data_IF_270560613935
#
_entry.id   IF_270560613935
#
_cell.length_a   1.000
_cell.length_b   1.000
_cell.length_c   1.000
_cell.angle_alpha   90.00
_cell.angle_beta   90.00
_cell.angle_gamma   90.00
#
_symmetry.space_group_name_H-M   'P 1'
#
loop_
_entity.id
_entity.type
_entity.pdbx_description
1 polymer ?
#
# COMPACT_ATOMS: atom_id res chain seq x y z
N UNK A 1 -6.52 9.48 -15.97
CA UNK A 1 -6.36 9.67 -17.21
C UNK A 1 -7.81 9.14 -18.12
N UNK A 2 -7.91 9.10 -19.21
CA UNK A 2 -8.93 8.87 -20.09
C UNK A 2 -8.69 7.32 -19.95
N UNK A 3 -9.39 6.10 -20.16
CA UNK A 3 -9.90 5.15 -19.88
C UNK A 3 -9.71 4.72 -21.92
N UNK A 4 -10.17 5.09 -22.39
CA UNK A 4 -9.91 5.05 -24.10
C UNK A 4 -8.31 5.32 -24.50
N UNK A 5 -7.84 6.23 -23.77
CA UNK A 5 -6.19 6.55 -23.55
C UNK A 5 -5.92 5.07 -23.45
N UNK A 6 -6.33 4.56 -22.25
CA UNK A 6 -4.81 3.37 -21.42
C UNK A 6 -5.26 2.41 -22.31
N UNK A 7 -6.33 1.96 -22.80
CA UNK A 7 -6.60 1.17 -23.73
C UNK A 7 -5.90 0.90 -25.25
N UNK A 8 -5.45 1.78 -25.48
CA UNK A 8 -5.20 2.62 -26.48
C UNK A 8 -3.42 2.01 -26.44
N UNK A 9 -3.11 2.71 -25.28
CA UNK A 9 -1.81 2.34 -25.21
C UNK A 9 -1.57 0.97 -24.64
N UNK A 10 -2.11 0.82 -23.72
CA UNK A 10 -1.92 -1.10 -23.70
C UNK A 10 -1.81 -1.75 -24.98
N UNK A 11 -3.15 -1.72 -26.01
CA UNK A 11 -2.47 -2.17 -27.52
C UNK A 11 -1.73 -2.27 -28.05
N UNK A 12 -0.93 -0.55 -27.67
CA UNK A 12 -0.15 -0.48 -28.51
C UNK A 12 1.44 -1.25 -27.78
N UNK A 13 1.34 -1.19 -26.46
CA UNK A 13 2.77 -1.89 -25.53
C UNK A 13 2.67 -3.09 -26.18
N UNK A 14 1.36 -4.21 -25.97
CA UNK A 14 1.12 -5.28 -26.43
C UNK A 14 1.57 -5.38 -28.16
N UNK A 15 1.13 -5.10 -29.19
CA UNK A 15 1.96 -4.97 -30.34
C UNK A 15 3.22 -4.53 -30.46
N UNK A 16 3.66 -4.29 -29.93
CA UNK A 16 5.63 -3.89 -29.57
C UNK A 16 6.07 -4.80 -29.08
N UNK A 17 5.40 -6.09 -28.49
CA UNK A 17 6.14 -7.22 -27.86
C UNK A 17 6.08 -8.57 -28.51
N UNK A 18 5.22 -8.34 -29.49
CA UNK A 18 4.58 -9.13 -30.62
C UNK A 18 5.85 -9.37 -31.71
N UNK A 19 6.68 -10.31 -31.83
CA UNK A 19 7.06 -10.25 -33.23
C UNK A 19 6.94 -10.71 -34.43
N UNK A 20 7.14 -10.63 -35.64
CA UNK A 20 5.96 -11.25 -37.09
C UNK A 20 6.46 -13.02 -36.85
N UNK A 21 7.22 -12.95 -36.38
CA UNK A 21 8.01 -14.68 -36.43
C UNK A 21 6.87 -15.36 -35.34
N UNK A 22 6.75 -14.96 -34.14
CA UNK A 22 6.10 -15.64 -33.50
C UNK A 22 4.48 -15.25 -33.49
N UNK A 23 4.06 -14.67 -34.13
CA UNK A 23 2.69 -14.46 -35.25
C UNK A 23 2.68 -15.01 -36.20
N UNK A 24 3.23 -15.75 -36.77
CA UNK A 24 3.33 -16.57 -37.81
C UNK A 24 3.65 -15.82 -39.35
N UNK A 25 3.72 -14.73 -39.48
CA UNK A 25 4.05 -13.36 -40.37
C UNK A 25 5.45 -13.96 -41.28
N UNK A 26 5.31 -13.96 -42.57
CA UNK A 26 6.68 -13.04 -42.98
C UNK A 26 7.49 -12.72 -42.96
N UNK A 27 8.48 -12.63 -42.52
CA UNK A 27 9.46 -11.56 -42.24
C UNK A 27 10.15 -10.80 -43.70
N UNK A 28 9.31 -9.47 -43.81
CA UNK A 28 10.18 -9.14 -45.22
C UNK A 28 11.28 -8.02 -45.13
N UNK A 29 12.05 -8.34 -45.10
CA UNK A 29 13.67 -7.39 -44.93
C UNK A 29 13.04 -5.95 -45.12
N UNK A 30 13.57 -5.13 -43.96
CA UNK A 30 13.51 -3.60 -43.97
C UNK A 30 12.24 -3.36 -42.83
N UNK A 31 12.33 -3.89 -42.23
CA UNK A 31 11.58 -3.49 -41.02
C UNK A 31 12.13 -2.24 -40.07
N UNK A 32 10.90 -1.15 -40.11
CA UNK A 32 11.17 -0.02 -39.08
C UNK A 32 11.12 -0.45 -37.77
N UNK A 33 10.26 -1.75 -37.40
CA UNK A 33 9.32 -1.61 -35.99
C UNK A 33 10.20 -3.24 -35.65
N UNK A 34 10.09 -3.79 -34.57
CA UNK A 34 10.71 -5.15 -34.15
C UNK A 34 9.52 -5.55 -34.16
N UNK A 35 8.96 -5.13 -33.29
CA UNK A 35 6.73 -5.95 -33.03
C UNK A 35 5.87 -5.54 -34.56
N UNK A 36 4.66 -6.01 -34.18
CA UNK A 36 3.83 -6.00 -35.26
C UNK A 36 3.41 -4.88 -36.05
N UNK A 37 3.22 -4.55 -37.16
CA UNK A 37 2.13 -3.31 -37.52
C UNK A 37 1.15 -3.10 -37.33
N UNK A 38 0.35 -2.03 -37.28
CA UNK A 38 -1.03 -1.77 -37.02
C UNK A 38 -1.66 -2.72 -37.97
N UNK A 39 -1.36 -2.86 -39.30
CA UNK A 39 -2.25 -3.74 -40.29
C UNK A 39 -2.06 -5.24 -40.34
N UNK A 40 -1.02 -5.98 -39.88
CA UNK A 40 -1.00 -6.92 -39.31
C UNK A 40 -1.38 -7.61 -37.55
N UNK A 41 -1.88 -6.72 -37.10
CA UNK A 41 -2.36 -6.98 -35.72
C UNK A 41 -4.47 -6.81 -36.66
N UNK A 42 -4.46 -5.57 -37.25
CA UNK A 42 -5.63 -5.78 -38.03
C UNK A 42 -6.38 -6.99 -38.91
N UNK A 43 -5.33 -7.61 -39.56
CA UNK A 43 -5.40 -8.54 -40.28
C UNK A 43 -5.76 -10.07 -39.55
N UNK A 44 -4.57 -10.23 -38.29
CA UNK A 44 -4.69 -11.39 -37.87
C UNK A 44 -5.98 -11.84 -36.77
N UNK A 45 -6.67 -10.19 -36.74
CA UNK A 45 -7.74 -9.86 -35.45
C UNK A 45 -8.79 -9.96 -36.37
N UNK A 46 -8.80 -9.55 -37.93
CA UNK A 46 -9.99 -9.90 -38.36
C UNK A 46 -10.68 -8.55 -38.72
N UNK A 47 -10.02 -7.38 -38.39
CA UNK A 47 -10.70 -6.20 -38.23
C UNK A 47 -10.08 -4.80 -39.04
N UNK A 48 -10.81 -3.81 -39.52
CA UNK A 48 -10.03 -2.70 -40.42
C UNK A 48 -8.80 -2.42 -39.67
N UNK A 49 -7.61 -2.00 -40.24
CA UNK A 49 -6.95 -1.28 -39.68
C UNK A 49 -6.85 0.14 -39.46
N UNK A 50 -7.77 0.57 -39.92
CA UNK A 50 -8.26 2.08 -39.44
C UNK A 50 -9.01 1.61 -38.30
N UNK A 51 -9.95 0.81 -38.12
CA UNK A 51 -10.65 0.66 -36.80
C UNK A 51 -9.55 0.23 -35.52
N UNK A 52 -8.75 -1.17 -36.27
CA UNK A 52 -7.78 -1.32 -34.88
C UNK A 52 -7.05 0.52 -34.76
N UNK A 53 -6.50 1.01 -35.39
CA UNK A 53 -5.81 2.67 -35.30
C UNK A 53 -6.42 3.58 -34.15
N UNK A 54 -7.80 3.28 -34.69
CA UNK A 54 -8.56 4.22 -34.07
C UNK A 54 -9.03 4.14 -32.18
N UNK A 55 -8.62 1.83 -31.84
CA UNK A 55 -8.75 1.53 -30.86
C UNK A 55 -7.36 2.79 -30.01
N UNK A 56 -6.43 2.20 -30.86
CA UNK A 56 -5.00 2.65 -30.54
C UNK A 56 -4.77 4.05 -29.80
N UNK A 57 -5.93 5.02 -30.82
CA UNK A 57 -5.60 6.47 -30.54
C UNK A 57 -7.12 6.44 -29.29
N UNK A 58 -7.59 5.48 -28.95
CA UNK A 58 -8.96 5.62 -28.00
C UNK A 58 -10.03 6.70 -28.52
N UNK A 59 -10.35 6.30 -29.73
CA UNK A 59 -11.37 7.01 -30.74
C UNK A 59 -12.47 5.74 -31.05
N UNK A 60 -12.14 4.79 -30.83
CA UNK A 60 -12.78 3.81 -30.62
C UNK A 60 -13.53 3.79 -29.65
N UNK A 61 -14.93 3.32 -29.79
CA UNK A 61 -15.66 3.05 -28.52
C UNK A 61 -16.66 1.77 -28.06
N UNK A 62 -16.42 0.74 -27.06
CA UNK A 62 -16.90 -0.04 -26.90
C UNK A 62 -16.85 -1.34 -27.82
N UNK A 63 -15.71 -1.90 -27.97
CA UNK A 63 -15.49 -2.84 -28.78
C UNK A 63 -15.96 -4.28 -28.54
N UNK A 64 -16.28 -4.59 -29.40
CA UNK A 64 -17.46 -6.35 -28.89
C UNK A 64 -16.22 -7.21 -28.87
N UNK A 65 -17.15 -7.82 -27.46
CA UNK A 65 -16.25 -9.13 -27.11
C UNK A 65 -15.67 -10.13 -28.30
N UNK A 66 -16.01 -10.41 -28.77
CA UNK A 66 -15.55 -11.33 -30.09
C UNK A 66 -14.12 -10.16 -30.71
N UNK A 67 -14.47 -9.04 -31.02
CA UNK A 67 -13.05 -8.15 -31.26
C UNK A 67 -12.23 -8.22 -30.03
N UNK A 68 -12.72 -8.25 -29.02
CA UNK A 68 -11.91 -8.04 -27.69
C UNK A 68 -10.48 -9.53 -27.90
N UNK A 69 -11.09 -10.67 -28.12
CA UNK A 69 -11.01 -12.20 -28.15
C UNK A 69 -10.16 -12.28 -29.39
N UNK A 70 -10.56 -11.56 -30.23
CA UNK A 70 -9.84 -11.73 -31.73
C UNK A 70 -8.40 -11.20 -31.55
N UNK A 71 -8.28 -9.70 -30.67
CA UNK A 71 -7.07 -8.74 -30.46
C UNK A 71 -6.32 -9.76 -29.53
N UNK A 72 -7.12 -10.28 -28.23
CA UNK A 72 -6.13 -11.09 -27.24
C UNK A 72 -5.45 -12.04 -28.01
N UNK A 73 -5.92 -12.77 -28.97
CA UNK A 73 -5.35 -13.64 -29.70
C UNK A 73 -4.50 -13.54 -30.72
N UNK A 74 -4.72 -12.57 -31.45
CA UNK A 74 -3.28 -11.70 -32.43
C UNK A 74 -2.60 -11.49 -31.72
N UNK A 75 -2.60 -10.69 -30.82
CA UNK A 75 -1.50 -10.23 -29.63
C UNK A 75 -0.71 -11.07 -28.40
N UNK A 76 -1.25 -12.53 -28.62
CA UNK A 76 -0.61 -13.86 -28.21
C UNK A 76 -1.34 -13.01 -26.17
N UNK A 77 -1.79 -12.21 -25.38
CA UNK A 77 -2.17 -12.47 -24.92
C UNK A 77 -2.35 -13.03 -23.83
N UNK A 78 -1.63 -13.11 -22.43
CA UNK A 78 -2.08 -14.43 -21.39
C UNK A 78 -3.26 -14.00 -21.03
N UNK A 79 -4.05 -14.69 -19.96
CA UNK A 79 -5.21 -14.87 -19.22
C UNK A 79 -5.63 -13.28 -18.16
N UNK A 80 -4.64 -13.06 -17.42
CA UNK A 80 -4.06 -11.79 -17.07
C UNK A 80 -4.12 -10.76 -17.82
N UNK A 81 -3.05 -10.61 -18.86
CA UNK A 81 -3.55 -9.60 -19.93
C UNK A 81 -5.05 -9.39 -20.80
N UNK A 82 -5.61 -10.61 -21.17
CA UNK A 82 -6.77 -10.63 -22.00
C UNK A 82 -7.88 -10.02 -20.62
N UNK A 83 -7.92 -10.64 -19.49
CA UNK A 83 -8.72 -10.13 -18.78
C UNK A 83 -8.60 -8.38 -18.38
N UNK A 84 -7.23 -7.83 -18.50
CA UNK A 84 -7.21 -6.60 -18.17
C UNK A 84 -7.76 -5.52 -19.67
N UNK A 85 -7.75 -6.24 -20.79
CA UNK A 85 -7.84 -5.39 -21.78
C UNK A 85 -9.77 -5.56 -21.93
N UNK A 86 -10.05 -6.84 -21.05
CA UNK A 86 -11.76 -6.81 -21.01
C UNK A 86 -11.98 -5.61 -19.83
N UNK A 87 -11.14 -5.60 -18.71
CA UNK A 87 -11.80 -4.18 -18.22
C UNK A 87 -11.38 -2.51 -18.35
N UNK A 88 -10.36 -3.02 -19.00
CA UNK A 88 -10.23 -1.38 -20.20
C UNK A 88 -11.47 -1.10 -21.04
N UNK A 89 -11.65 -2.27 -21.79
CA UNK A 89 -12.56 -1.81 -22.72
C UNK A 89 -14.16 -1.59 -22.37
N UNK A 90 -14.89 -2.43 -21.16
CA UNK A 90 -15.82 -1.82 -20.65
C UNK A 90 -15.43 -0.79 -19.18
N UNK A 91 -15.01 0.06 -19.49
CA UNK A 91 -14.28 1.21 -18.58
C UNK A 91 -15.89 2.46 -18.80
N UNK A 92 -16.55 2.42 -18.05
CA UNK A 92 -17.60 3.59 -18.86
C UNK A 92 -16.75 4.89 -19.17
N UNK A 93 -16.72 5.90 -19.31
CA UNK A 93 -16.68 7.23 -19.51
C UNK A 93 -16.78 7.87 -18.00
N UNK A 94 -16.09 8.46 -17.43
CA UNK A 94 -16.25 9.23 -16.37
C UNK A 94 -17.34 10.10 -16.57
N UNK A 95 -18.32 10.17 -16.53
CA UNK A 95 -19.37 11.31 -17.18
C UNK A 95 -20.71 11.38 -17.68
N UNK A 96 -21.90 10.30 -17.45
CA UNK A 96 -23.08 10.82 -17.47
C UNK A 96 -23.80 10.16 -16.35
N UNK A 97 -23.94 10.53 -15.72
CA UNK A 97 -24.95 9.98 -15.03
C UNK A 97 -26.08 10.12 -15.96
N UNK A 98 -27.01 9.55 -16.43
CA UNK A 98 -28.16 9.71 -17.13
C UNK A 98 -28.96 10.44 -15.99
N UNK A 99 -29.67 11.34 -16.36
CA UNK A 99 -30.74 11.22 -15.53
C UNK A 99 -31.75 11.09 -15.77
N UNK A 100 -32.37 10.24 -14.95
CA UNK A 100 -33.94 9.27 -14.99
C UNK A 100 -33.94 9.81 -13.17
N UNK A 101 -35.06 10.98 -13.32
CA UNK A 101 -36.19 11.36 -12.26
C UNK A 101 -37.23 10.10 -12.02
N UNK A 102 -37.33 9.64 -10.68
CA UNK A 102 -38.80 9.35 -10.24
C UNK A 102 -38.67 10.46 -9.38
N UNK A 103 -39.80 11.32 -9.20
CA UNK A 103 -40.51 11.72 -8.33
C UNK A 103 -40.78 11.03 -6.77
N UNK A 104 -40.91 11.77 -5.90
CA UNK A 104 -41.50 11.55 -4.36
C UNK A 104 -40.80 12.09 -3.60
N UNK A 105 -41.02 13.00 -3.17
CA UNK A 105 -40.89 13.76 -1.88
C UNK A 105 -40.17 13.38 -0.37
N UNK A 106 -39.27 14.05 0.03
CA UNK A 106 -38.56 14.16 1.42
C UNK A 106 -37.56 15.10 1.85
N UNK A 107 -37.06 15.10 3.40
CA UNK A 107 -37.01 16.81 3.21
C UNK A 107 -35.49 17.04 3.28
N UNK A 108 -34.98 18.04 2.79
CA UNK A 108 -33.70 18.68 2.85
C UNK A 108 -32.60 18.42 3.49
N UNK A 109 -31.63 18.15 3.21
CA UNK A 109 -30.26 17.79 3.97
C UNK A 109 -29.70 19.06 4.50
N UNK A 110 -29.26 19.64 5.82
CA UNK A 110 -28.46 20.66 6.60
C UNK A 110 -27.21 20.68 5.68
N UNK A 111 -26.54 22.00 5.68
CA UNK A 111 -25.05 22.48 5.11
C UNK A 111 -24.20 21.83 5.85
N UNK A 112 -22.99 20.53 4.94
CA UNK A 112 -21.93 20.85 5.53
C UNK A 112 -21.22 21.58 5.28
N UNK A 113 -20.10 21.91 6.52
CA UNK A 113 -19.04 22.84 6.30
C UNK A 113 -17.60 22.69 5.72
N UNK A 114 -16.83 23.15 5.07
CA UNK A 114 -15.97 23.15 4.37
C UNK A 114 -14.24 22.11 4.70
N UNK A 115 -13.78 21.43 3.43
CA UNK A 115 -13.21 20.24 3.40
C UNK A 115 -11.52 20.52 4.16
N UNK A 116 -10.88 20.13 4.98
CA UNK A 116 -9.33 20.08 4.83
C UNK A 116 -9.17 18.81 5.81
N UNK A 117 -9.35 17.92 5.76
CA UNK A 117 -8.96 16.78 6.75
C UNK A 117 -9.51 15.46 6.18
N UNK A 118 -9.72 15.12 5.32
CA UNK A 118 -10.20 13.52 4.60
C UNK A 118 -9.37 12.69 4.66
N UNK A 119 -7.70 12.81 4.43
CA UNK A 119 -7.26 12.23 4.35
C UNK A 119 -6.34 11.41 5.36
N UNK A 120 -6.61 12.10 6.55
CA UNK A 120 -5.94 10.88 7.63
C UNK A 120 -7.61 10.39 8.27
N UNK A 121 -8.45 10.31 8.67
CA UNK A 121 -9.51 9.42 8.87
C UNK A 121 -9.82 7.94 8.05
N UNK A 122 -9.25 8.13 6.49
CA UNK A 122 -9.67 7.15 5.68
C UNK A 122 -8.69 5.86 6.67
N UNK A 123 -7.94 5.89 6.74
CA UNK A 123 -6.41 4.73 7.52
C UNK A 123 -6.86 3.98 8.84
N UNK A 124 -7.74 4.92 9.48
CA UNK A 124 -7.97 4.35 10.90
C UNK A 124 -9.68 3.59 10.84
N UNK A 125 -10.49 4.36 9.71
CA UNK A 125 -11.81 3.72 9.71
C UNK A 125 -11.61 2.23 8.38
N UNK A 126 -10.43 2.25 8.12
CA UNK A 126 -9.86 0.70 7.40
C UNK A 126 -9.92 -0.13 8.12
N UNK A 127 -8.40 0.22 9.06
CA UNK A 127 -8.59 -0.62 9.77
C UNK A 127 -9.75 -1.37 11.20
N UNK A 128 -10.29 -0.42 11.44
CA UNK A 128 -11.97 -0.57 11.94
C UNK A 128 -12.21 -1.65 11.09
N UNK A 129 -12.70 -1.79 9.57
CA UNK A 129 -13.89 -2.48 9.18
C UNK A 129 -13.39 -4.26 8.79
N UNK A 130 -11.66 -4.51 9.14
CA UNK A 130 -11.45 -5.51 9.16
C UNK A 130 -12.08 -6.43 10.24
N UNK A 131 -12.55 -7.43 9.40
CA UNK A 131 -13.28 -8.76 10.60
C UNK A 131 -12.82 -9.19 11.28
N UNK A 132 -13.31 -9.57 12.36
CA UNK A 132 -12.50 -10.20 13.73
C UNK A 132 -12.16 -11.71 13.22
N UNK A 133 -12.62 -12.29 12.37
CA UNK A 133 -12.90 -13.72 11.98
C UNK A 133 -10.83 -13.50 11.47
N UNK A 134 -10.86 -12.37 10.31
CA UNK A 134 -9.65 -12.28 9.86
C UNK A 134 -8.56 -11.94 10.54
N UNK A 135 -8.96 -11.07 11.81
CA UNK A 135 -7.78 -10.98 12.65
C UNK A 135 -7.24 -12.25 13.25
N UNK A 136 -8.28 -12.95 13.52
CA UNK A 136 -8.50 -13.99 14.52
C UNK A 136 -6.79 -14.98 13.82
N UNK A 137 -7.60 -15.04 12.34
CA UNK A 137 -6.44 -15.85 10.86
C UNK A 137 -5.35 -15.08 11.35
N UNK A 138 -4.97 -13.80 11.40
CA UNK A 138 -3.65 -13.15 11.24
C UNK A 138 -3.15 -13.74 12.05
N UNK A 139 -3.41 -13.65 13.46
CA UNK A 139 -3.24 -14.03 14.59
C UNK A 139 -2.97 -15.64 14.69
N UNK A 140 -3.67 -16.27 14.59
CA UNK A 140 -3.13 -17.80 14.54
C UNK A 140 -2.11 -18.29 13.35
N UNK A 141 -2.02 -17.17 12.30
CA UNK A 141 -0.91 -18.28 11.48
C UNK A 141 0.24 -17.20 12.09
N UNK A 142 0.66 -17.14 13.15
CA UNK A 142 1.99 -16.42 14.09
C UNK A 142 3.50 -17.03 13.30
N UNK A 143 3.15 -17.95 13.11
CA UNK A 143 4.91 -18.71 12.77
C UNK A 143 5.55 -18.07 11.42
N UNK A 144 4.21 -17.26 10.43
CA UNK A 144 5.16 -17.27 9.41
C UNK A 144 4.70 -15.75 9.13
N UNK A 145 5.36 -15.01 7.92
CA UNK A 145 4.96 -13.35 7.77
C UNK A 145 3.59 -13.84 7.32
N UNK A 146 2.74 -12.75 7.52
CA UNK A 146 1.53 -12.60 6.94
C UNK A 146 0.64 -11.09 7.11
N UNK A 147 0.18 -10.59 6.13
CA UNK A 147 -0.92 -9.70 5.70
C UNK A 147 -1.28 -9.51 4.87
N UNK A 148 -2.56 -8.21 5.14
CA UNK A 148 -4.12 -7.66 4.66
C UNK A 148 -3.58 -6.67 3.80
N UNK A 149 -3.79 -6.48 2.46
CA UNK A 149 -3.67 -5.47 1.66
C UNK A 149 -5.03 -5.16 0.93
N UNK A 150 -5.15 -4.05 0.72
CA UNK A 150 -6.05 -3.17 -0.10
C UNK A 150 -5.72 -2.76 -1.45
N UNK A 151 -6.47 -2.92 -2.67
CA UNK A 151 -6.22 -2.33 -3.77
C UNK A 151 -5.28 -1.44 -4.19
N UNK A 152 -5.11 -0.40 -3.44
CA UNK A 152 -4.20 0.70 -3.21
C UNK A 152 -2.59 0.03 -2.70
N UNK A 153 -2.47 -1.05 -2.12
CA UNK A 153 -1.73 -1.77 -1.67
C UNK A 153 -1.38 -1.35 -0.38
N UNK A 154 -2.08 -0.56 0.43
CA UNK A 154 -2.43 -0.16 1.70
C UNK A 154 -2.30 -1.56 2.51
N UNK A 155 -1.28 -1.52 3.21
CA UNK A 155 -1.43 -2.72 4.63
C UNK A 155 -2.42 -2.22 5.50
N UNK A 156 -3.62 -3.39 5.59
CA UNK A 156 -4.76 -2.92 6.67
C UNK A 156 -4.73 -3.87 8.15
N UNK A 157 -3.90 -5.01 7.78
CA UNK A 157 -3.24 -5.39 9.04
C UNK A 157 -2.41 -6.46 8.45
N UNK A 158 -1.20 -6.65 9.61
CA UNK A 158 -0.38 -7.62 9.44
C UNK A 158 0.09 -8.17 10.86
N UNK A 159 0.28 -9.87 10.96
CA UNK A 159 0.65 -10.32 11.97
C UNK A 159 2.55 -9.93 12.60
N UNK A 160 2.51 -10.05 13.72
CA UNK A 160 4.02 -9.36 14.53
C UNK A 160 4.89 -9.60 13.04
N UNK A 161 5.12 -11.23 13.05
CA UNK A 161 6.10 -11.08 11.96
C UNK A 161 6.05 -10.40 10.48
N UNK A 162 4.93 -10.25 10.18
CA UNK A 162 4.51 -9.56 8.53
C UNK A 162 5.15 -8.23 9.20
N UNK A 163 4.65 -7.40 10.39
CA UNK A 163 4.80 -5.88 10.56
C UNK A 163 6.45 -6.09 10.54
N UNK A 164 7.27 -6.80 11.18
CA UNK A 164 8.63 -6.98 11.43
C UNK A 164 9.32 -6.92 10.00
N UNK A 165 8.74 -7.92 9.53
CA UNK A 165 9.54 -8.13 7.79
C UNK A 165 9.01 -6.98 6.57
N UNK A 166 8.12 -5.87 7.28
CA UNK A 166 7.88 -5.15 6.54
C UNK A 166 8.72 -3.44 7.24
N UNK A 167 8.57 -3.18 8.46
CA UNK A 167 9.07 -2.21 9.51
C UNK A 167 10.39 -2.12 10.13
N UNK A 168 11.24 -2.99 9.62
CA UNK A 168 12.12 -3.17 10.16
C UNK A 168 13.18 -1.92 9.87
N UNK A 169 13.04 -0.75 10.47
CA UNK A 169 13.92 0.32 10.03
C UNK A 169 15.19 -0.48 11.36
N UNK A 170 16.34 0.26 10.90
CA UNK A 170 17.71 -0.49 11.92
C UNK A 170 17.11 0.73 13.16
N UNK A 171 16.85 -0.41 14.42
CA UNK A 171 16.83 0.79 15.66
C UNK A 171 15.06 1.71 16.17
N UNK A 172 14.60 1.39 15.49
CA UNK A 172 12.97 1.61 15.54
C UNK A 172 12.07 0.54 15.75
N UNK A 173 11.64 -0.04 16.92
CA UNK A 173 10.32 -0.89 16.86
C UNK A 173 9.50 -0.83 16.62
N UNK A 174 8.01 -1.52 16.32
CA UNK A 174 6.73 -0.92 15.88
C UNK A 174 6.24 -0.02 17.22
N UNK A 175 6.32 1.08 17.11
CA UNK A 175 5.40 1.49 18.06
C UNK A 175 6.53 2.45 18.87
N UNK A 176 7.81 2.64 18.32
CA UNK A 176 8.85 3.72 19.20
C UNK A 176 8.75 4.55 18.97
N UNK A 177 8.84 6.07 20.00
CA UNK A 177 9.17 7.61 19.63
C UNK A 177 10.10 7.69 18.79
N UNK A 178 9.93 8.55 17.91
CA UNK A 178 11.02 9.43 17.47
C UNK A 178 11.26 10.64 18.31
N UNK A 179 12.04 10.62 19.26
CA UNK A 179 12.59 12.02 19.90
C UNK A 179 13.27 12.89 19.10
N UNK A 180 12.33 13.91 18.61
CA UNK A 180 13.20 14.97 17.89
C UNK A 180 14.03 15.85 19.01
N UNK A 181 15.14 15.71 18.49
CA UNK A 181 16.16 17.29 19.73
C UNK A 181 15.05 18.61 19.50
N UNK A 182 14.86 18.48 20.97
CA UNK A 182 14.41 19.90 21.49
C UNK A 182 15.28 20.94 21.44
N UNK A 183 15.86 21.66 20.64
CA UNK A 183 16.66 22.80 20.55
C UNK A 183 15.61 24.22 20.23
N UNK A 184 15.01 24.89 21.22
CA UNK A 184 14.59 25.91 20.78
C UNK A 184 14.13 26.03 22.02
N UNK A 185 14.12 27.68 22.26
CA UNK A 185 14.63 28.66 23.67
C UNK A 185 12.77 28.71 24.32
N UNK A 186 12.64 28.45 25.44
CA UNK A 186 11.72 28.13 26.31
C UNK A 186 10.90 29.63 25.96
N UNK A 187 9.59 29.73 26.24
CA UNK A 187 8.68 30.38 25.69
C UNK A 187 7.64 30.03 26.71
N UNK A 188 6.94 31.43 27.52
CA UNK A 188 6.34 31.23 29.06
C UNK A 188 4.88 30.35 29.00
N UNK A 189 4.60 30.14 29.54
CA UNK A 189 3.21 29.73 30.37
C UNK A 189 1.78 29.94 29.42
N UNK A 190 0.82 28.94 29.17
CA UNK A 190 0.15 28.91 29.03
C UNK A 190 -1.07 27.19 29.13
N UNK A 191 -1.64 27.18 29.81
CA UNK A 191 -2.33 26.22 30.89
C UNK A 191 -2.22 25.13 29.77
N UNK A 192 -2.59 23.65 30.53
CA UNK A 192 -2.12 22.18 30.43
C UNK A 192 -3.46 21.79 29.74
N UNK A 193 -3.37 21.90 28.33
CA UNK A 193 -4.15 20.76 27.67
C UNK A 193 -3.45 19.75 27.29
N UNK A 194 -3.83 18.25 27.78
CA UNK A 194 -3.00 17.31 27.99
C UNK A 194 -3.12 17.04 26.26
N UNK A 195 -1.60 16.53 25.98
CA UNK A 195 -1.10 15.72 24.51
C UNK A 195 -2.37 14.96 24.25
N UNK A 196 -2.60 15.66 22.63
CA UNK A 196 -4.09 14.80 21.94
C UNK A 196 -3.40 13.39 21.61
N UNK A 197 -3.88 12.14 21.95
CA UNK A 197 -3.80 11.21 20.96
C UNK A 197 -3.85 10.78 19.91
N UNK A 198 -3.94 12.20 19.21
CA UNK A 198 -4.06 12.01 17.84
C UNK A 198 -3.14 12.52 17.25
N UNK A 199 -1.76 12.81 17.89
CA UNK A 199 -0.26 13.24 17.01
C UNK A 199 0.75 12.26 16.57
N UNK A 200 -0.43 10.73 17.06
CA UNK A 200 1.08 9.87 17.09
C UNK A 200 0.54 8.50 16.29
N UNK A 201 -0.44 9.01 15.27
CA UNK A 201 -0.84 8.43 14.50
C UNK A 201 -0.10 8.30 13.01
N UNK A 202 0.82 7.38 13.27
CA UNK A 202 1.60 7.41 11.30
C UNK A 202 0.56 6.93 10.66
N UNK A 203 0.71 7.31 9.20
CA UNK A 203 -0.24 6.60 8.64
C UNK A 203 0.08 5.21 8.12
N UNK A 204 -1.25 4.62 7.56
CA UNK A 204 -0.81 3.23 7.10
C UNK A 204 0.30 2.68 6.45
N UNK A 205 0.80 1.60 6.33
CA UNK A 205 1.93 1.59 5.68
C UNK A 205 1.35 1.08 3.93
N UNK A 206 2.06 1.73 3.21
CA UNK A 206 1.40 1.42 1.83
C UNK A 206 3.07 0.74 1.08
N UNK A 207 2.74 -0.17 0.32
CA UNK A 207 3.56 -0.84 -0.10
C UNK A 207 3.83 -0.49 -1.20
N UNK A 208 3.23 0.07 -2.04
CA UNK A 208 3.93 0.82 -3.19
C UNK A 208 4.76 2.29 -3.03
N UNK A 209 4.03 3.13 -2.01
CA UNK A 209 4.61 4.12 -1.60
C UNK A 209 6.30 3.60 -0.94
N UNK A 210 6.55 2.46 -0.04
CA UNK A 210 7.58 2.20 0.10
C UNK A 210 8.25 1.75 -0.75
N UNK A 211 7.95 1.40 -1.74
CA UNK A 211 9.42 0.57 -2.75
C UNK A 211 9.78 2.01 -4.01
N UNK A 212 9.13 2.98 -4.19
CA UNK A 212 9.66 3.77 -4.71
C UNK A 212 9.70 4.98 -4.22
N UNK A 213 8.82 5.24 -2.51
CA UNK A 213 9.48 6.36 -2.35
C UNK A 213 10.16 6.73 -0.18
N UNK A 214 10.59 5.05 -0.82
CA UNK A 214 10.91 4.83 0.46
C UNK A 214 12.77 4.61 0.29
N UNK A 215 13.88 5.09 1.03
CA UNK A 215 15.13 4.55 0.35
C UNK A 215 15.87 3.23 0.82
N UNK A 216 14.73 3.05 2.25
CA UNK A 216 15.28 1.60 2.66
C UNK A 216 15.07 0.56 2.02
N UNK A 217 14.16 0.85 1.11
CA UNK A 217 13.40 -0.36 -0.03
C UNK A 217 14.10 -0.83 -0.45
N UNK A 218 15.46 -0.56 -1.16
CA UNK A 218 16.38 -0.48 -1.85
C UNK A 218 17.28 -1.51 -1.29
N UNK A 219 17.40 -1.86 -0.04
CA UNK A 219 18.01 -2.00 0.93
C UNK A 219 17.05 -3.43 1.44
N UNK A 220 16.32 -3.22 1.64
CA UNK A 220 15.36 -4.28 2.10
C UNK A 220 15.39 -5.20 1.15
N UNK A 221 15.12 -4.71 -0.41
CA UNK A 221 14.69 -5.61 -1.86
C UNK A 221 16.04 -5.72 -2.65
N UNK A 222 17.09 -6.82 -2.27
CA UNK A 222 18.30 -6.96 -3.49
C UNK A 222 17.44 -7.16 -4.79
N UNK A 223 16.85 -7.74 -5.25
CA UNK A 223 15.91 -7.72 -6.30
C UNK A 223 14.86 -6.94 -6.70
N UNK A 224 15.29 -5.33 -6.08
CA UNK A 224 14.32 -4.35 -5.87
C UNK A 224 13.62 -3.95 -7.41
N UNK A 225 14.35 -4.50 -8.41
CA UNK A 225 13.99 -3.87 -9.82
C UNK A 225 12.72 -4.81 -10.36
N UNK A 226 12.65 -5.81 -9.91
CA UNK A 226 11.30 -6.82 -9.77
C UNK A 226 10.25 -6.71 -8.93
N UNK A 227 11.01 -6.60 -7.69
CA UNK A 227 9.76 -5.53 -6.71
C UNK A 227 9.13 -4.65 -7.10
N UNK A 228 9.55 -3.74 -7.67
CA UNK A 228 9.26 -2.22 -8.18
C UNK A 228 8.31 -2.88 -9.77
N UNK A 229 8.62 -3.63 -10.85
CA UNK A 229 7.83 -4.31 -11.74
C UNK A 229 6.34 -5.07 -11.35
N UNK A 230 6.56 -5.99 -10.33
CA UNK A 230 5.50 -6.61 -10.34
C UNK A 230 4.82 -5.44 -9.42
N UNK A 231 4.90 -4.21 -8.61
CA UNK A 231 3.85 -3.47 -7.52
C UNK A 231 3.39 -2.39 -8.82
N UNK A 232 4.32 -2.28 -9.73
CA UNK A 232 3.42 -1.41 -11.07
C UNK A 232 2.39 -2.03 -11.92
N UNK A 233 2.34 -3.55 -12.21
CA UNK A 233 1.65 -4.28 -12.40
C UNK A 233 0.81 -4.88 -11.98
N UNK A 234 0.63 -5.23 -10.58
CA UNK A 234 -0.32 -5.46 -9.53
C UNK A 234 -1.11 -3.78 -9.31
N UNK A 235 -0.60 -2.58 -9.58
CA UNK A 235 -0.90 -1.59 -9.03
C UNK A 235 -2.28 -1.14 -10.83
N UNK A 236 -1.54 -1.13 -11.64
CA UNK A 236 -2.52 -1.34 -13.00
C UNK A 236 -3.65 -1.96 -13.34
N UNK A 237 -3.41 -3.51 -12.78
CA UNK A 237 -4.42 -5.12 -12.57
C UNK A 237 -5.39 -4.32 -11.68
N UNK A 238 -5.94 -3.52 -10.42
CA UNK A 238 -6.30 -3.28 -9.50
C UNK A 238 -6.97 -1.92 -10.10
N UNK A 239 -6.61 -0.79 -11.08
CA UNK A 239 -6.80 0.04 -10.93
C UNK A 239 -8.02 -0.48 -12.77
N UNK A 240 -7.17 -1.32 -13.24
CA UNK A 240 -8.17 -1.79 -13.92
C UNK A 240 -9.17 -2.15 -13.63
N UNK A 241 -9.84 -3.26 -12.76
CA UNK A 241 -10.84 -3.86 -12.22
C UNK A 241 -11.24 -2.88 -11.51
N UNK A 242 -11.34 -1.79 -11.05
CA UNK A 242 -12.14 -1.06 -10.45
C UNK A 242 -11.86 0.55 -10.51
N UNK A 243 -12.14 1.13 -12.08
CA UNK A 243 -11.75 2.39 -12.50
C UNK A 243 -12.79 3.49 -11.50
N UNK A 244 -13.64 3.11 -10.76
CA UNK A 244 -14.32 3.83 -9.52
C UNK A 244 -13.61 4.28 -8.41
N UNK A 245 -12.85 3.17 -8.07
CA UNK A 245 -11.88 3.32 -6.58
C UNK A 245 -10.94 4.36 -6.72
N UNK A 246 -11.23 5.27 -5.91
CA UNK A 246 -10.08 6.18 -5.55
C UNK A 246 -8.84 6.31 -4.80
N UNK A 247 -8.37 5.34 -4.10
CA UNK A 247 -7.25 4.66 -4.05
C UNK A 247 -6.37 4.13 -4.34
N UNK A 248 -6.52 3.20 -5.42
CA UNK A 248 -5.60 3.04 -6.41
C UNK A 248 -4.85 4.75 -7.27
N UNK A 249 -6.20 5.13 -8.04
CA UNK A 249 -5.83 6.16 -8.45
C UNK A 249 -5.10 7.40 -7.89
N UNK A 250 -5.15 7.55 -6.85
CA UNK A 250 -4.45 8.39 -5.74
C UNK A 250 -2.87 8.25 -5.71
N UNK A 251 -2.84 6.47 -5.34
CA UNK A 251 -1.15 6.02 -5.37
C UNK A 251 -0.38 6.45 -6.64
N UNK A 252 -1.48 5.58 -7.81
CA UNK A 252 -1.19 6.18 -8.90
C UNK A 252 -0.56 7.62 -9.51
N UNK A 253 -1.23 8.53 -8.78
CA UNK A 253 -0.93 9.97 -9.59
C UNK A 253 -0.33 10.36 -8.53
N UNK A 254 0.12 10.24 -7.14
CA UNK A 254 1.41 10.65 -6.39
C UNK A 254 2.41 10.09 -6.82
N UNK A 255 2.98 8.77 -7.39
CA UNK A 255 3.98 8.19 -7.95
C UNK A 255 4.56 8.67 -8.54
N UNK A 256 3.64 8.76 -9.83
CA UNK A 256 3.60 9.23 -11.00
C UNK A 256 4.67 11.04 -10.79
N UNK A 257 3.87 11.48 -9.79
CA UNK A 257 4.69 12.87 -9.27
C UNK A 257 6.33 12.88 -8.96
N UNK A 258 6.10 11.68 -8.24
CA UNK A 258 7.30 11.67 -7.05
C UNK A 258 8.28 10.70 -7.58
N UNK A 259 8.33 9.90 -8.37
CA UNK A 259 9.14 8.69 -8.90
C UNK A 259 9.17 8.72 -10.45
N UNK A 260 10.32 9.08 -10.93
CA UNK A 260 10.77 8.70 -11.93
C UNK A 260 11.28 7.23 -12.73
N UNK A 261 11.71 6.26 -11.71
CA UNK A 261 11.04 4.97 -11.98
C UNK A 261 9.56 4.29 -12.05
N UNK A 262 8.91 5.31 -11.10
CA UNK A 262 7.70 4.59 -11.56
C UNK A 262 6.72 5.47 -12.48
N UNK A 263 7.26 6.43 -13.14
CA UNK A 263 7.18 6.51 -14.32
C UNK A 263 7.32 5.59 -15.81
N UNK A 264 8.46 5.65 -15.66
CA UNK A 264 9.19 4.69 -16.72
C UNK A 264 8.02 3.11 -16.52
N UNK A 265 7.96 2.46 -15.66
CA UNK A 265 7.80 0.79 -15.07
C UNK A 265 6.38 1.37 -15.35
N UNK A 266 5.21 2.53 -14.81
CA UNK A 266 4.04 2.68 -15.11
C UNK A 266 3.70 2.74 -17.54
N UNK A 267 4.53 3.46 -17.65
CA UNK A 267 4.62 3.55 -19.05
C UNK A 267 4.91 2.09 -20.28
N UNK A 268 5.67 1.09 -19.50
CA UNK A 268 5.70 -0.06 -20.11
C UNK A 268 4.36 -0.89 -20.15
N UNK A 269 3.67 -0.40 -19.28
CA UNK A 269 2.10 -1.10 -19.46
C UNK A 269 2.00 -2.57 -19.56
N UNK A 270 2.85 -2.81 -18.36
CA UNK A 270 3.09 -4.25 -18.04
C UNK A 270 1.80 -4.66 -16.58
N UNK A 271 0.68 -5.87 -16.95
CA UNK A 271 -0.17 -6.42 -16.06
C UNK A 271 0.51 -7.68 -15.26
N UNK A 272 0.27 -7.63 -14.31
CA UNK A 272 0.65 -8.92 -13.64
C UNK A 272 -0.38 -9.64 -12.42
N UNK A 273 -0.68 -10.20 -12.14
CA UNK A 273 -1.45 -10.92 -10.98
C UNK A 273 -0.72 -11.30 -10.19
N UNK A 274 -0.32 -10.82 -8.69
CA UNK A 274 0.46 -11.02 -7.51
C UNK A 274 -0.05 -12.37 -6.57
N UNK A 275 -0.26 -13.39 -7.43
CA UNK A 275 -0.89 -14.63 -7.09
C UNK A 275 0.20 -15.25 -5.91
N UNK A 276 1.69 -15.26 -6.23
CA UNK A 276 2.83 -16.38 -5.61
C UNK A 276 4.27 -15.77 -6.31
N UNK A 277 5.32 -16.47 -5.53
CA UNK A 277 6.56 -16.23 -6.41
C UNK A 277 7.39 -16.62 -4.58
N UNK A 278 8.82 -16.08 -5.21
CA UNK A 278 9.45 -16.17 -4.66
C UNK A 278 9.94 -14.56 -4.47
N UNK A 279 10.42 -14.17 -3.26
CA UNK A 279 11.33 -12.72 -2.60
C UNK A 279 12.26 -12.52 -1.86
N UNK A 280 13.26 -12.33 -2.29
CA UNK A 280 14.83 -11.92 -1.65
C UNK A 280 14.57 -10.51 -0.63
N UNK A 281 14.93 -10.75 0.66
CA UNK A 281 15.33 -9.89 1.61
C UNK A 281 16.70 -9.91 1.95
N UNK A 282 16.84 -8.76 2.26
CA UNK A 282 17.80 -8.19 2.73
C UNK A 282 17.18 -7.61 4.42
N UNK A 283 17.37 -8.16 5.09
CA UNK A 283 16.51 -8.05 6.28
C UNK A 283 18.02 -7.10 7.86
N UNK A 284 17.61 -5.86 8.47
CA UNK A 284 19.14 -5.52 9.22
C UNK A 284 19.39 -6.44 10.65
N UNK A 285 18.77 -7.14 11.01
CA UNK A 285 18.22 -7.72 11.83
C UNK A 285 19.01 -9.30 11.48
N UNK A 286 18.65 -10.25 10.38
CA UNK A 286 18.56 -11.37 10.33
C UNK A 286 18.97 -11.28 9.04
N UNK A 287 19.74 -10.85 8.30
CA UNK A 287 20.38 -10.54 7.15
C UNK A 287 19.73 -10.74 5.54
N UNK A 288 20.15 -11.84 4.52
CA UNK A 288 19.37 -11.97 3.17
C UNK A 288 19.07 -13.03 3.42
N UNK A 289 17.48 -13.15 3.17
CA UNK A 289 17.05 -14.54 2.92
C UNK A 289 16.17 -14.66 2.17
N UNK A 290 15.64 -15.60 0.97
CA UNK A 290 14.16 -16.11 0.64
C UNK A 290 13.21 -16.46 0.79
N UNK A 291 12.03 -15.90 0.78
CA UNK A 291 10.82 -16.12 0.78
C UNK A 291 9.62 -16.95 -0.06
N UNK A 292 8.57 -17.83 0.05
CA UNK A 292 8.28 -17.81 -1.16
C UNK A 292 6.79 -17.15 -0.41
N UNK A 293 5.85 -16.49 -1.53
CA UNK A 293 4.59 -16.07 -1.09
C UNK A 293 3.39 -16.62 -1.51
N UNK A 294 1.94 -16.27 -1.03
CA UNK A 294 0.70 -16.75 -1.41
C UNK A 294 -0.01 -15.75 -1.45
N UNK A 295 -1.15 -15.20 -2.38
CA UNK A 295 -1.70 -14.12 -2.71
C UNK A 295 -2.98 -14.39 -3.01
N UNK A 296 -3.95 -14.44 -1.53
CA UNK A 296 -5.20 -15.12 -1.56
C UNK A 296 -6.15 -13.80 -1.43
N UNK A 297 -6.84 -13.80 -2.38
CA UNK A 297 -8.55 -13.18 -2.65
C UNK A 297 -9.24 -13.00 -1.25
N UNK A 298 -9.70 -12.48 -1.10
CA UNK A 298 -10.46 -12.59 0.08
C UNK A 298 -11.76 -12.37 -0.38
N UNK A 299 -12.99 -13.26 -0.56
CA UNK A 299 -14.49 -13.15 -0.96
C UNK A 299 -15.33 -12.32 0.17
N UNK A 300 -16.33 -11.39 -0.05
CA UNK A 300 -16.96 -10.39 0.37
C UNK A 300 -16.01 -8.81 0.92
N UNK A 301 -15.18 -9.38 0.61
CA UNK A 301 -14.19 -7.67 0.97
C UNK A 301 -13.56 -7.43 -0.36
N UNK A 302 -14.18 -6.64 -1.13
CA UNK A 302 -14.09 -6.43 -2.61
C UNK A 302 -12.70 -5.85 -2.87
N UNK A 303 -11.64 -7.10 -3.37
CA UNK A 303 -10.44 -6.40 -3.73
C UNK A 303 -9.18 -6.37 -2.58
N UNK A 304 -9.65 -6.81 -1.69
CA UNK A 304 -8.69 -7.62 -0.89
C UNK A 304 -8.00 -8.82 -0.40
N UNK A 305 -6.79 -8.64 -0.34
CA UNK A 305 -5.83 -9.42 -0.38
C UNK A 305 -5.20 -10.16 0.93
N UNK A 306 -5.06 -11.56 1.01
CA UNK A 306 -4.15 -12.02 2.36
C UNK A 306 -2.68 -12.51 1.53
N UNK A 307 -1.57 -11.77 2.10
CA UNK A 307 -0.59 -12.44 1.54
C UNK A 307 0.19 -13.07 2.55
N UNK A 308 0.73 -14.05 2.41
CA UNK A 308 1.25 -14.96 3.17
C UNK A 308 2.99 -15.59 2.80
N UNK A 309 3.81 -15.23 3.88
CA UNK A 309 4.81 -15.71 3.50
C UNK A 309 5.42 -17.45 3.92
N UNK A 310 6.45 -17.76 3.27
CA UNK A 310 6.85 -19.31 3.79
C UNK A 310 8.61 -19.56 3.79
N UNK A 311 9.01 -19.96 4.57
CA UNK A 311 10.16 -20.85 4.33
C UNK A 311 9.98 -21.28 3.00
N UNK A 312 11.56 -21.31 1.77
CA UNK A 312 11.39 -22.26 1.43
C UNK A 312 12.33 -23.45 1.40
N UNK A 313 13.43 -22.99 3.04
CA UNK A 313 14.63 -23.76 3.27
C UNK A 313 14.53 -23.73 4.79
N UNK A 314 15.94 -24.32 5.32
CA UNK A 314 16.28 -23.99 6.52
C UNK A 314 16.36 -22.66 7.12
N UNK A 315 17.55 -22.42 5.99
CA UNK A 315 18.40 -20.98 6.66
C UNK A 315 16.87 -19.63 6.45
N UNK A 316 15.86 -19.97 5.55
CA UNK A 316 14.74 -18.80 5.71
C UNK A 316 14.13 -19.13 7.14
N UNK A 317 13.83 -20.37 7.85
CA UNK A 317 13.35 -21.16 8.56
C UNK A 317 13.81 -20.25 9.58
N UNK A 318 15.36 -20.48 10.23
CA UNK A 318 16.21 -20.12 10.91
C UNK A 318 15.68 -18.09 10.76
N UNK A 319 15.84 -17.97 9.96
CA UNK A 319 15.89 -16.15 9.82
C UNK A 319 14.61 -16.08 10.52
N UNK A 320 13.09 -16.78 9.99
CA UNK A 320 12.12 -16.14 10.62
C UNK A 320 12.24 -16.20 11.83
N UNK A 321 12.65 -17.48 12.01
CA UNK A 321 12.82 -17.78 13.90
C UNK A 321 12.82 -16.93 14.99
N UNK A 322 14.11 -16.23 14.37
CA UNK A 322 15.15 -15.52 14.90
C UNK A 322 14.38 -13.94 14.79
N UNK A 323 13.86 -13.20 13.92
CA UNK A 323 13.12 -12.10 13.44
C UNK A 323 11.88 -13.07 14.74
N UNK A 324 10.79 -13.33 14.80
CA UNK A 324 9.90 -13.90 15.53
C UNK A 324 10.62 -13.48 17.22
N UNK A 325 11.79 -13.85 17.72
CA UNK A 325 12.07 -13.76 18.88
C UNK A 325 12.40 -12.56 19.20
N UNK A 326 13.06 -11.41 18.50
CA UNK A 326 13.45 -10.26 18.44
C UNK A 326 12.02 -9.22 18.29
N UNK A 327 11.23 -9.79 17.71
CA UNK A 327 9.88 -8.85 18.21
C UNK A 327 9.14 -9.28 19.49
N UNK A 328 9.05 -10.57 19.76
CA UNK A 328 8.59 -10.72 21.04
C UNK A 328 9.48 -9.98 22.48
N UNK A 329 10.66 -10.11 22.13
CA UNK A 329 11.58 -9.67 23.42
C UNK A 329 11.43 -8.14 23.17
N UNK A 330 10.97 -7.39 22.13
CA UNK A 330 10.97 -6.17 22.04
C UNK A 330 9.19 -5.65 22.81
N UNK A 331 8.15 -6.71 22.68
CA UNK A 331 7.15 -6.36 23.37
C UNK A 331 7.63 -6.44 24.27
N UNK A 332 7.96 -7.11 25.18
CA UNK A 332 8.36 -7.47 26.60
C UNK A 332 8.95 -6.55 27.55
N UNK A 333 9.33 -5.60 26.82
CA UNK A 333 10.39 -4.54 27.12
C UNK A 333 9.42 -3.11 27.93
N UNK A 334 8.95 -3.37 29.36
CA UNK A 334 8.10 -2.80 29.52
C UNK A 334 8.57 -0.98 29.55
N UNK A 335 7.57 0.09 28.91
CA UNK A 335 7.98 1.09 28.51
C UNK A 335 9.06 2.11 29.58
N UNK A 336 10.31 2.63 29.62
CA UNK A 336 11.55 3.00 30.80
C UNK A 336 10.24 3.65 32.02
N UNK A 337 9.77 4.02 32.79
CA UNK A 337 9.28 4.64 33.64
C UNK A 337 10.10 5.61 33.79
N UNK A 338 9.79 6.93 33.31
CA UNK A 338 10.73 8.33 33.48
C UNK A 338 11.57 8.61 34.52
N UNK A 339 12.74 8.89 34.59
CA UNK A 339 13.88 8.46 35.67
C UNK A 339 12.75 9.45 37.15
N UNK A 340 12.58 8.98 38.18
CA UNK A 340 11.46 9.42 39.04
C UNK A 340 12.31 10.92 39.69
N UNK A 341 11.68 11.34 40.02
CA UNK A 341 11.45 13.27 40.70
C UNK A 341 11.84 12.39 41.73
N UNK A 342 13.45 12.78 42.67
CA UNK A 342 14.01 12.71 43.75
C UNK A 342 12.98 13.30 44.88
N UNK A 343 12.47 13.20 45.69
CA UNK A 343 11.82 13.78 46.61
C UNK A 343 12.62 15.30 47.39
N UNK A 344 11.83 16.11 47.13
CA UNK A 344 12.69 17.03 47.53
C UNK A 344 12.90 17.38 49.47
N UNK A 345 13.54 16.60 49.50
CA UNK A 345 14.47 17.17 50.87
C UNK A 345 13.61 18.28 51.37
N UNK A 346 12.68 18.56 52.19
CA UNK A 346 11.88 19.69 52.88
C UNK A 346 13.14 20.18 54.28
N UNK A 347 14.12 21.05 54.23
CA UNK A 347 14.92 21.13 55.16
C UNK A 347 13.60 22.23 56.24
N UNK A 348 14.27 21.95 57.80
CA UNK A 348 13.27 22.41 58.96
C UNK A 348 13.40 23.85 58.98
N UNK A 349 12.57 24.40 59.20
CA UNK A 349 12.20 25.78 59.38
C UNK A 349 12.57 26.44 61.05
N UNK A 350 13.48 27.29 61.01
CA UNK A 350 13.59 27.42 62.05
C UNK A 350 12.84 28.43 62.21
N UNK A 351 12.43 28.17 63.60
CA UNK A 351 11.35 28.81 64.45
C UNK A 351 11.70 30.01 65.34
N UNK A 352 12.03 30.81 65.62
CA UNK A 352 12.33 32.25 65.92
C UNK A 352 11.34 32.51 67.11
N UNK A 353 11.01 32.08 68.41
CA UNK A 353 10.92 33.17 69.21
C UNK A 353 9.61 33.07 69.63
N UNK A 354 9.08 33.08 70.86
CA UNK A 354 8.79 33.84 72.25
C UNK A 354 8.22 32.83 73.40
N UNK A 355 8.46 33.10 74.04
CA UNK A 355 7.90 33.36 75.67
C UNK A 355 6.40 33.06 75.79
N UNK A 356 6.19 32.65 76.96
CA UNK A 356 6.10 32.48 78.72
C UNK A 356 5.30 31.31 79.13
N UNK A 357 5.83 31.23 80.00
CA UNK A 357 5.37 31.32 81.53
C UNK A 357 3.79 30.33 82.27
N UNK A 358 4.35 29.48 83.12
CA UNK A 358 3.77 29.11 84.05
C UNK A 358 2.85 27.66 83.91
N UNK A 359 2.63 26.58 84.70
CA UNK A 359 3.09 26.44 86.43
C UNK A 359 2.08 25.14 86.67
N UNK A 360 2.61 24.48 87.69
CA UNK A 360 1.94 23.34 88.48
C UNK A 360 0.92 22.01 87.48
N UNK A 361 1.85 21.12 88.15
CA UNK A 361 1.57 19.82 89.12
C UNK A 361 1.14 18.80 89.14
N UNK A 362 1.74 18.13 89.64
CA UNK A 362 1.16 16.79 90.48
C UNK A 362 1.44 15.81 89.98
N UNK A 363 2.33 14.82 90.34
CA UNK A 363 2.03 13.75 91.34
C UNK A 363 2.26 12.81 90.26
N UNK A 364 2.99 11.28 90.41
CA UNK A 364 2.86 10.01 90.14
C UNK A 364 1.96 9.38 91.19
N UNK A 365 1.55 7.89 91.08
CA UNK A 365 2.70 6.94 90.77
C UNK A 365 2.25 6.06 89.48
#
# INVERSE_FOLDING_TARGET
MNPASELGAFLKSRRARVTPERAGLPVLDRRRVAGLRREEVAGLAGVSAVYYTRLEQGRARNPSGAVLDALARALRLDPTERAHLYDLAHRAPAGRRAGGTPAGGGPSPVTAPDGTGAGVRAGAAEEARIRDGLRRLLAAVGAVPAYVLDPAMTVLAANPLGHALLGGRAGHPPGGRTEVPADGPAGDGGPAGGPSREADRRPPLNLARHVFLDGDARELYPGWADVARQTVAFLRLSAGRRPGDAGPARIVAELSRRSEDFRHLWAAQEVREKSYGAKRFRHPVVGTFDLTYETLGLPGDEGWSLVVFTAPDEHADAALRLLGSWTAEYRSEPAAEPPGRSPVRSGPCADSGSRAVHDHGGALP
#
